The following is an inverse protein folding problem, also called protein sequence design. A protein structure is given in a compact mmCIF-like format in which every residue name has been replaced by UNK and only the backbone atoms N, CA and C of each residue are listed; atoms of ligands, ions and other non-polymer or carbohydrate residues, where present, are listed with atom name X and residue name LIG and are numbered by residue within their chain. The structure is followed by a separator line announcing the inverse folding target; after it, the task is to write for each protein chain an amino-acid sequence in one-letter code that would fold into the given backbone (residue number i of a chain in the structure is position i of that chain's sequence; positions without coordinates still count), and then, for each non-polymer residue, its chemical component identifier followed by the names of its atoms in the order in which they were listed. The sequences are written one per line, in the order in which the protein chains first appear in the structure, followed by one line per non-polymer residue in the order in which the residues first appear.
data_IF_048520639713
#
_entry.id   IF_048520639713
#
_cell.length_a   1.000
_cell.length_b   1.000
_cell.length_c   1.000
_cell.angle_alpha   90.00
_cell.angle_beta   90.00
_cell.angle_gamma   90.00
#
_symmetry.space_group_name_H-M   'P 1'
#
loop_
_entity.id
_entity.type
_entity.pdbx_description
1 polymer ?
#
# COMPACT_ATOMS: atom_id res chain seq x y z
N UNK A 1 -19.30 -82.66 -1.77
CA UNK A 1 -19.06 -81.40 -0.95
C UNK A 1 -17.71 -80.99 -0.22
N UNK A 2 -17.20 -80.10 -1.19
CA UNK A 2 -16.01 -79.12 -0.79
C UNK A 2 -16.27 -77.52 -0.68
N UNK A 3 -16.29 -77.33 0.43
CA UNK A 3 -16.79 -75.13 0.35
C UNK A 3 -14.95 -74.85 0.00
N UNK A 4 -15.43 -73.89 -1.00
CA UNK A 4 -15.67 -72.42 -1.01
C UNK A 4 -14.49 -72.01 0.19
N UNK A 5 -13.75 -71.03 -0.27
CA UNK A 5 -13.21 -69.86 -1.75
C UNK A 5 -12.34 -69.83 -1.18
N UNK A 6 -11.60 -69.58 -2.56
CA UNK A 6 -11.45 -68.76 -3.88
C UNK A 6 -10.85 -67.32 -3.25
N UNK A 7 -9.90 -66.88 -3.56
CA UNK A 7 -8.98 -65.72 -3.81
C UNK A 7 -9.45 -65.42 -5.07
N UNK A 8 -10.24 -63.91 -5.59
CA UNK A 8 -10.23 -62.87 -6.18
C UNK A 8 -10.39 -61.51 -6.26
N UNK A 9 -9.64 -60.84 -5.47
CA UNK A 9 -9.17 -60.16 -6.82
C UNK A 9 -10.43 -59.06 -7.15
N UNK A 10 -10.68 -58.35 -7.40
CA UNK A 10 -10.95 -57.13 -8.16
C UNK A 10 -12.44 -56.98 -8.33
N UNK A 11 -12.80 -55.86 -7.50
CA UNK A 11 -14.25 -54.71 -7.06
C UNK A 11 -13.77 -53.79 -6.41
N UNK A 12 -13.54 -52.67 -7.40
CA UNK A 12 -14.07 -51.41 -6.11
C UNK A 12 -15.16 -50.74 -6.58
N UNK A 13 -15.84 -50.67 -5.69
CA UNK A 13 -17.63 -49.93 -5.50
C UNK A 13 -17.13 -48.46 -5.76
N UNK A 14 -18.41 -48.00 -6.34
CA UNK A 14 -18.50 -47.20 -6.79
C UNK A 14 -18.93 -45.35 -5.83
N UNK A 15 -18.37 -44.51 -6.14
CA UNK A 15 -18.46 -43.14 -5.49
C UNK A 15 -19.84 -42.63 -5.03
N UNK A 16 -20.46 -42.48 -4.04
CA UNK A 16 -20.76 -40.62 -4.42
C UNK A 16 -20.48 -39.74 -3.24
N UNK A 17 -20.24 -38.78 -3.81
CA UNK A 17 -20.26 -37.02 -3.02
C UNK A 17 -18.95 -36.73 -1.98
N UNK A 18 -18.25 -35.60 -1.98
CA UNK A 18 -18.58 -34.46 -2.49
C UNK A 18 -18.29 -33.12 -1.11
N UNK A 19 -17.51 -32.43 -1.58
CA UNK A 19 -16.76 -31.43 -0.67
C UNK A 19 -15.43 -31.20 -0.57
N UNK A 20 -14.90 -30.43 -1.50
CA UNK A 20 -13.42 -29.68 -1.37
C UNK A 20 -12.97 -29.21 -0.05
N UNK A 21 -11.75 -30.12 0.32
CA UNK A 21 -11.29 -29.41 1.45
C UNK A 21 -10.48 -28.04 0.48
N UNK A 22 -10.59 -27.04 0.72
CA UNK A 22 -9.91 -26.00 0.38
C UNK A 22 -9.12 -25.95 1.48
N UNK A 23 -7.72 -25.74 1.84
CA UNK A 23 -7.44 -24.90 2.73
C UNK A 23 -7.63 -23.53 3.00
N UNK A 24 -8.66 -23.03 3.70
CA UNK A 24 -8.67 -21.68 4.24
C UNK A 24 -7.68 -21.01 5.31
N UNK A 25 -6.75 -20.41 4.21
CA UNK A 25 -6.04 -19.44 5.37
C UNK A 25 -6.56 -18.27 6.21
N UNK A 26 -5.81 -18.94 7.39
CA UNK A 26 -6.81 -17.90 8.56
C UNK A 26 -5.61 -16.95 8.93
N UNK A 27 -5.94 -16.24 8.63
CA UNK A 27 -5.08 -15.08 9.27
C UNK A 27 -6.12 -14.22 10.57
N UNK A 28 -4.72 -14.86 11.85
CA UNK A 28 -4.83 -14.43 13.04
C UNK A 28 -3.78 -14.91 14.40
N UNK A 29 -2.97 -13.71 14.50
CA UNK A 29 -2.44 -14.68 15.62
C UNK A 29 -1.03 -15.03 16.24
N UNK A 30 -0.02 -13.80 15.42
CA UNK A 30 1.50 -13.97 15.92
C UNK A 30 1.70 -13.29 16.93
N UNK A 31 1.14 -12.51 17.95
CA UNK A 31 1.01 -11.77 18.66
C UNK A 31 1.46 -12.32 19.94
N UNK A 32 1.81 -13.91 20.27
CA UNK A 32 1.93 -14.15 21.54
C UNK A 32 3.24 -15.30 21.19
N UNK A 33 4.50 -14.68 21.80
CA UNK A 33 5.51 -15.25 22.40
C UNK A 33 6.89 -14.58 22.02
N UNK A 34 6.86 -13.71 23.32
CA UNK A 34 8.01 -13.47 23.79
C UNK A 34 7.70 -13.47 25.84
N UNK A 35 8.02 -14.38 26.09
CA UNK A 35 7.85 -14.37 27.52
C UNK A 35 9.35 -14.80 28.16
N UNK A 36 10.14 -13.98 28.62
CA UNK A 36 10.79 -14.20 29.96
C UNK A 36 12.02 -14.01 29.99
N UNK A 37 12.28 -12.89 30.40
CA UNK A 37 13.41 -12.54 31.72
C UNK A 37 13.32 -11.99 32.74
N UNK A 38 12.79 -12.62 34.20
CA UNK A 38 12.30 -12.06 35.23
C UNK A 38 13.84 -11.05 35.66
N UNK A 39 13.85 -9.84 35.82
CA UNK A 39 14.61 -8.98 37.17
C UNK A 39 13.52 -7.91 37.73
N UNK A 40 13.82 -8.17 39.18
CA UNK A 40 13.29 -7.45 40.50
C UNK A 40 12.37 -6.09 40.15
N UNK A 41 11.56 -6.15 40.45
CA UNK A 41 10.78 -4.29 40.48
C UNK A 41 11.09 -3.75 41.51
N UNK A 42 12.32 -3.17 41.44
CA UNK A 42 12.42 -1.82 42.25
C UNK A 42 11.59 -0.63 41.86
N UNK A 43 11.05 0.29 42.17
CA UNK A 43 10.32 1.36 42.21
C UNK A 43 11.66 2.11 41.44
N UNK A 44 10.72 3.17 40.62
CA UNK A 44 11.23 3.97 40.03
C UNK A 44 10.60 4.73 38.67
N UNK A 45 10.15 5.90 38.98
CA UNK A 45 9.02 6.86 38.11
C UNK A 45 10.15 6.90 36.62
N UNK A 46 9.29 5.99 35.58
CA UNK A 46 9.26 6.43 34.49
C UNK A 46 8.98 7.65 34.22
N UNK A 47 10.05 9.08 33.73
CA UNK A 47 9.99 9.42 33.13
C UNK A 47 9.44 9.38 31.78
N UNK A 48 8.61 9.62 30.68
CA UNK A 48 8.37 9.38 29.81
C UNK A 48 9.55 10.00 28.48
N UNK A 49 10.77 9.56 28.34
CA UNK A 49 11.64 10.38 28.14
C UNK A 49 11.34 10.52 26.58
N UNK A 50 11.18 12.23 26.03
CA UNK A 50 10.56 12.40 25.08
C UNK A 50 11.95 11.67 24.13
N UNK A 51 11.68 10.61 23.33
CA UNK A 51 12.87 9.86 22.49
C UNK A 51 13.33 11.32 21.41
N UNK A 52 14.25 11.83 21.88
CA UNK A 52 15.22 12.71 21.04
C UNK A 52 15.48 12.33 19.49
N UNK A 53 14.47 12.82 18.64
CA UNK A 53 14.24 12.29 17.52
C UNK A 53 15.32 13.13 16.89
N UNK A 54 16.25 11.79 16.70
CA UNK A 54 17.69 11.91 16.02
C UNK A 54 17.37 13.20 14.78
N UNK A 55 18.59 14.19 14.64
CA UNK A 55 17.88 15.07 13.21
C UNK A 55 17.98 13.95 12.11
N UNK A 56 17.19 13.79 11.14
CA UNK A 56 17.28 13.24 10.53
C UNK A 56 17.94 13.73 8.96
N UNK A 57 18.94 13.40 8.85
CA UNK A 57 19.89 13.56 7.72
C UNK A 57 19.31 14.33 6.53
N UNK A 58 19.61 15.51 5.78
CA UNK A 58 19.21 16.41 4.78
C UNK A 58 19.14 15.33 3.37
N UNK A 59 20.04 14.19 3.43
CA UNK A 59 20.25 13.63 1.96
C UNK A 59 19.30 12.33 2.28
N UNK A 60 18.97 12.07 3.29
CA UNK A 60 17.58 11.26 3.41
C UNK A 60 16.06 11.67 3.22
N UNK A 61 15.56 12.61 3.60
CA UNK A 61 14.72 13.65 3.21
C UNK A 61 14.72 13.96 1.94
N UNK A 62 15.90 14.47 0.98
CA UNK A 62 15.93 14.79 -0.41
C UNK A 62 15.38 12.83 -0.95
N UNK A 63 15.91 12.20 -0.75
CA UNK A 63 15.26 11.00 -1.29
C UNK A 63 14.04 10.78 -1.14
N UNK A 64 13.54 10.97 0.15
CA UNK A 64 12.04 10.57 0.53
C UNK A 64 11.21 11.58 -0.31
N UNK A 65 11.53 12.81 -0.45
CA UNK A 65 10.71 13.75 -1.53
C UNK A 65 10.81 13.35 -2.75
N UNK A 66 12.51 12.67 -3.38
CA UNK A 66 12.57 12.51 -4.52
C UNK A 66 11.51 10.56 -5.12
N UNK A 67 10.93 10.00 -3.65
CA UNK A 67 10.75 9.08 -4.16
C UNK A 67 9.21 8.93 -3.86
N UNK A 68 8.36 9.80 -3.16
CA UNK A 68 7.32 10.65 -3.04
C UNK A 68 7.03 10.81 -4.60
N UNK A 69 7.70 12.19 -4.77
CA UNK A 69 7.56 12.63 -6.48
C UNK A 69 7.17 11.31 -7.21
N UNK A 70 8.11 10.77 -7.15
CA UNK A 70 7.73 9.21 -8.18
C UNK A 70 6.78 8.49 -8.38
N UNK A 71 6.40 8.57 -6.95
CA UNK A 71 5.26 7.18 -6.78
C UNK A 71 4.02 8.30 -6.89
N UNK A 72 4.01 9.46 -6.85
CA UNK A 72 2.54 10.63 -7.14
C UNK A 72 3.01 10.78 -8.39
N UNK A 73 3.33 10.53 -9.37
CA UNK A 73 3.39 10.77 -10.86
C UNK A 73 3.23 9.52 -11.15
N UNK A 74 3.71 8.43 -10.81
CA UNK A 74 2.98 7.14 -11.51
C UNK A 74 1.42 7.02 -10.97
N UNK A 75 0.97 7.48 -9.69
CA UNK A 75 -0.55 7.40 -9.73
C UNK A 75 -0.87 8.34 -10.28
N UNK A 76 -0.38 9.39 -11.58
CA UNK A 76 -1.34 10.15 -11.93
C UNK A 76 -0.93 10.04 -13.84
N UNK A 77 0.32 9.22 -13.62
CA UNK A 77 0.32 8.23 -15.20
C UNK A 77 -0.65 7.31 -15.33
N UNK A 78 -1.50 7.34 -16.95
CA UNK A 78 -2.23 6.61 -17.54
C UNK A 78 -1.92 5.47 -17.72
N UNK A 79 -1.94 4.86 -16.09
CA UNK A 79 -1.53 2.91 -15.99
C UNK A 79 -2.78 2.39 -15.70
N UNK A 80 -2.92 0.92 -16.09
CA UNK A 80 -4.14 0.04 -15.88
C UNK A 80 -4.08 0.09 -13.82
N UNK A 81 -3.37 0.13 -13.51
CA UNK A 81 -3.48 0.27 -11.77
C UNK A 81 -3.77 1.96 -11.39
N UNK A 82 -2.80 2.91 -11.77
CA UNK A 82 -3.30 4.36 -11.67
C UNK A 82 -5.08 4.27 -11.66
N UNK A 83 -5.36 4.10 -13.26
CA UNK A 83 -6.80 3.94 -13.68
C UNK A 83 -7.76 3.67 -12.51
N UNK A 84 -7.30 2.35 -12.19
CA UNK A 84 -8.16 1.47 -10.86
C UNK A 84 -8.68 2.25 -9.75
N UNK A 85 -7.19 2.86 -9.30
CA UNK A 85 -6.98 3.49 -7.93
C UNK A 85 -7.57 5.25 -8.03
N UNK A 86 -8.05 5.53 -9.34
CA UNK A 86 -8.59 6.74 -9.40
C UNK A 86 -10.67 6.71 -9.80
N UNK A 87 -10.70 5.39 -10.72
CA UNK A 87 -12.40 5.21 -10.82
C UNK A 87 -12.51 4.99 -9.12
N UNK A 88 -12.01 4.12 -8.47
CA UNK A 88 -12.09 3.96 -6.79
C UNK A 88 -12.22 5.32 -6.10
N UNK A 89 -11.11 6.21 -6.01
CA UNK A 89 -11.50 7.20 -5.60
C UNK A 89 -12.85 7.90 -5.62
N UNK A 90 -13.26 8.47 -7.14
CA UNK A 90 -14.11 8.80 -8.04
C UNK A 90 -15.49 8.21 -6.76
N UNK A 91 -15.98 6.86 -6.73
CA UNK A 91 -16.94 6.45 -6.41
C UNK A 91 -16.52 6.21 -4.88
N UNK A 92 -15.92 6.57 -4.00
CA UNK A 92 -14.94 6.97 -3.01
C UNK A 92 -15.49 8.36 -2.17
N UNK A 93 -15.61 9.48 -3.15
CA UNK A 93 -15.72 10.74 -2.66
C UNK A 93 -16.70 11.24 -2.03
N UNK A 94 -17.62 10.00 -2.23
CA UNK A 94 -18.90 10.52 -1.25
C UNK A 94 -19.11 10.19 0.07
N UNK A 95 -17.82 9.83 0.47
CA UNK A 95 -17.31 9.42 1.84
C UNK A 95 -16.79 10.35 2.70
N UNK A 96 -17.24 10.78 4.18
CA UNK A 96 -16.91 12.06 4.55
C UNK A 96 -15.57 11.67 5.26
N UNK A 97 -15.07 10.51 5.26
CA UNK A 97 -13.73 9.75 6.13
C UNK A 97 -12.29 9.95 5.29
N UNK A 98 -12.37 10.19 4.09
CA UNK A 98 -11.22 9.71 3.03
C UNK A 98 -10.17 10.81 2.68
N UNK A 99 -10.38 11.85 3.08
CA UNK A 99 -9.40 12.70 2.88
C UNK A 99 -8.04 12.59 3.45
N UNK A 100 -7.84 12.06 4.43
CA UNK A 100 -5.57 11.51 5.23
C UNK A 100 -5.34 10.65 3.89
N UNK A 101 -3.88 11.67 3.85
CA UNK A 101 -3.04 10.82 2.83
C UNK A 101 -2.89 9.74 3.21
N UNK A 102 -2.62 8.27 2.19
CA UNK A 102 -2.32 6.67 2.61
C UNK A 102 -0.49 6.60 2.90
N UNK A 103 -0.60 6.35 4.42
CA UNK A 103 0.51 5.85 4.70
C UNK A 103 1.14 5.16 3.97
N UNK A 104 2.03 4.50 3.32
CA UNK A 104 2.87 3.75 2.73
C UNK A 104 4.65 3.49 3.47
N UNK A 105 4.31 2.02 3.81
CA UNK A 105 5.85 1.81 4.49
C UNK A 105 6.65 0.90 3.68
N UNK A 106 8.10 1.45 3.47
CA UNK A 106 8.50 0.64 1.86
C UNK A 106 9.64 0.11 2.47
N UNK A 107 10.54 -1.18 2.41
CA UNK A 107 11.68 -1.66 2.43
C UNK A 107 11.97 -1.60 1.32
N UNK A 108 13.41 -0.64 0.80
CA UNK A 108 13.69 -0.67 -0.24
C UNK A 108 15.09 -1.51 -0.57
N UNK A 109 15.73 -2.46 -1.50
CA UNK A 109 16.68 -2.69 -1.76
C UNK A 109 17.48 -1.90 -2.27
N UNK A 110 19.44 -1.95 -1.61
CA UNK A 110 20.41 -1.05 -2.28
C UNK A 110 20.01 -1.05 -3.80
N UNK A 111 19.34 -1.92 -4.31
CA UNK A 111 19.16 -1.58 -6.14
C UNK A 111 18.16 -0.85 -6.20
N UNK A 112 17.62 0.02 -5.38
CA UNK A 112 15.71 0.51 -5.70
C UNK A 112 14.66 -0.41 -5.34
N UNK A 113 14.93 -1.50 -5.86
CA UNK A 113 13.99 -2.50 -5.39
C UNK A 113 13.13 -2.70 -4.27
N UNK A 114 11.95 -2.04 -4.74
CA UNK A 114 10.94 -2.38 -2.91
C UNK A 114 10.63 -3.89 -2.53
N UNK A 115 11.30 -4.24 -1.61
CA UNK A 115 11.29 -5.76 -1.13
C UNK A 115 10.61 -5.86 -0.54
N UNK A 116 9.29 -4.95 0.15
CA UNK A 116 8.36 -5.24 1.24
C UNK A 116 8.02 -3.80 1.14
N UNK A 117 6.08 -3.95 1.16
CA UNK A 117 5.60 -2.25 1.44
C UNK A 117 4.37 -2.82 2.47
N UNK A 118 4.38 -1.95 3.58
CA UNK A 118 2.80 -1.98 4.05
C UNK A 118 2.20 -0.51 3.80
N UNK A 119 1.02 -0.62 4.08
CA UNK A 119 0.26 0.67 3.98
C UNK A 119 -1.05 -0.12 4.91
N UNK A 120 -2.42 0.70 5.60
CA UNK A 120 -3.31 1.09 5.53
C UNK A 120 -4.27 0.78 4.45
N UNK A 121 -5.18 -0.19 4.26
CA UNK A 121 -5.74 -0.93 3.49
C UNK A 121 -6.69 0.68 3.45
N UNK A 122 -7.07 0.51 1.74
CA UNK A 122 -8.41 1.35 1.45
C UNK A 122 -9.79 1.20 1.36
N UNK A 123 -10.00 -0.39 1.89
CA UNK A 123 -11.18 -0.61 2.54
C UNK A 123 -11.76 -1.29 0.83
N UNK A 124 -10.72 -1.67 -0.30
CA UNK A 124 -11.51 -2.31 -1.58
C UNK A 124 -10.36 -3.45 -1.55
N UNK A 125 -10.48 -4.65 -1.87
CA UNK A 125 -9.34 -5.36 -2.42
C UNK A 125 -8.94 -4.98 -4.09
N UNK A 126 -9.60 -4.41 -5.16
CA UNK A 126 -9.26 -4.13 -6.42
C UNK A 126 -8.06 -2.78 -6.00
N UNK A 127 -8.47 -1.79 -5.21
CA UNK A 127 -7.63 -0.62 -5.17
C UNK A 127 -6.17 -0.81 -4.12
N UNK A 128 -6.55 -2.01 -3.24
CA UNK A 128 -5.15 -2.42 -2.70
C UNK A 128 -4.20 -3.42 -3.70
N UNK A 129 -4.85 -4.01 -4.26
CA UNK A 129 -3.81 -5.03 -5.62
C UNK A 129 -3.20 -3.89 -6.55
N UNK A 130 -4.27 -2.51 -7.16
CA UNK A 130 -3.55 -1.63 -7.69
C UNK A 130 -2.57 -0.95 -7.18
N UNK A 131 -2.65 -0.26 -5.95
CA UNK A 131 -1.70 0.13 -5.24
C UNK A 131 -0.40 -0.70 -5.02
N UNK A 132 -0.63 -1.87 -4.46
CA UNK A 132 0.31 -2.75 -4.73
C UNK A 132 1.49 -2.91 -6.06
N UNK A 133 0.26 -2.75 -7.13
CA UNK A 133 0.95 -3.02 -8.69
C UNK A 133 1.76 -1.47 -8.72
N UNK A 134 1.70 -0.37 -8.33
CA UNK A 134 1.97 0.88 -8.55
C UNK A 134 3.13 0.65 -7.80
N UNK A 135 3.52 0.23 -6.81
CA UNK A 135 4.82 0.12 -6.16
C UNK A 135 5.70 -1.15 -6.27
N UNK A 136 5.32 -1.86 -7.49
CA UNK A 136 6.55 -2.79 -7.77
C UNK A 136 7.68 -2.06 -8.87
N UNK A 137 7.58 -1.16 -9.64
CA UNK A 137 8.58 -0.35 -9.94
C UNK A 137 9.70 0.00 -9.46
N UNK A 138 10.82 -0.49 -9.52
CA UNK A 138 12.11 -0.02 -8.63
C UNK A 138 12.07 1.83 -8.62
N UNK A 139 12.16 2.23 -7.12
CA UNK A 139 12.32 3.40 -6.88
C UNK A 139 13.93 3.99 -7.26
N UNK A 140 14.53 4.75 -7.32
CA UNK A 140 16.10 5.27 -7.15
C UNK A 140 16.73 4.44 -5.96
N UNK A 141 18.21 4.26 -5.95
CA UNK A 141 18.70 3.46 -5.68
C UNK A 141 19.17 4.81 -3.93
N UNK A 142 18.13 4.05 -2.75
CA UNK A 142 18.52 5.00 -1.51
C UNK A 142 19.70 4.57 -1.05
N UNK A 143 19.99 5.57 -0.47
CA UNK A 143 21.20 6.19 0.48
C UNK A 143 21.55 5.30 1.43
N UNK A 144 23.06 4.47 1.25
CA UNK A 144 23.34 3.18 2.23
C UNK A 144 23.28 3.31 3.46
N UNK A 145 23.28 4.10 4.13
CA UNK A 145 23.18 4.56 5.61
C UNK A 145 21.45 4.73 6.19
N UNK A 146 20.55 5.02 4.62
CA UNK A 146 18.95 5.34 5.14
C UNK A 146 18.50 4.32 6.03
N UNK A 147 17.60 4.78 7.20
CA UNK A 147 17.27 3.99 7.99
C UNK A 147 16.04 3.10 7.13
N UNK A 148 15.28 2.33 7.67
CA UNK A 148 13.98 0.97 6.51
C UNK A 148 12.57 0.92 7.69
N UNK A 149 12.04 1.29 7.84
CA UNK A 149 11.65 1.24 6.71
C UNK A 149 10.87 2.63 6.16
N UNK A 150 11.20 3.52 4.94
CA UNK A 150 10.55 4.39 4.37
C UNK A 150 9.20 4.54 4.84
N UNK A 151 8.75 5.72 5.12
CA UNK A 151 7.43 5.93 5.52
C UNK A 151 6.59 7.48 4.47
N UNK A 152 6.24 6.94 3.60
CA UNK A 152 5.74 8.48 2.98
C UNK A 152 3.98 8.18 3.26
N UNK A 153 3.97 9.57 3.12
CA UNK A 153 2.42 9.81 2.92
C UNK A 153 1.82 10.39 1.30
N UNK A 154 1.57 9.02 0.93
CA UNK A 154 1.01 9.31 -0.57
C UNK A 154 -0.37 10.28 -0.73
N UNK A 155 -0.90 11.30 -0.93
CA UNK A 155 -2.06 11.66 -1.57
C UNK A 155 -2.48 11.37 -2.60
N UNK A 156 -3.71 10.40 -2.47
CA UNK A 156 -4.21 9.88 -3.94
C UNK A 156 -5.23 10.82 -4.50
N UNK A 157 -5.35 12.30 -4.11
CA UNK A 157 -6.05 13.08 -5.13
C UNK A 157 -4.87 13.96 -6.08
N UNK A 158 -5.43 13.82 -7.07
CA UNK A 158 -4.59 14.49 -8.49
C UNK A 158 -4.26 15.64 -8.01
N UNK A 159 -2.87 15.59 -8.31
CA UNK A 159 -2.27 17.40 -8.08
C UNK A 159 -3.01 18.12 -9.32
N UNK A 160 -4.26 18.64 -8.84
CA UNK A 160 -5.16 19.32 -9.13
C UNK A 160 -3.94 20.49 -8.86
N UNK A 161 -3.08 20.99 -9.43
CA UNK A 161 -2.77 22.22 -9.82
C UNK A 161 -3.93 23.83 -9.45
N UNK A 162 -3.62 24.27 -8.27
CA UNK A 162 -4.69 25.29 -7.95
C UNK A 162 -4.87 25.93 -9.46
N UNK A 163 -6.26 25.55 -9.89
CA UNK A 163 -6.69 26.90 -11.21
C UNK A 163 -6.07 28.10 -10.70
N UNK A 164 -5.22 27.95 -11.69
CA UNK A 164 -4.45 29.88 -12.03
C UNK A 164 -6.29 30.54 -12.32
N UNK A 165 -6.93 31.35 -11.31
CA UNK A 165 -7.93 32.04 -11.66
C UNK A 165 -7.94 32.96 -13.33
N UNK A 166 -7.98 32.54 -13.97
CA UNK A 166 -8.48 32.66 -15.48
C UNK A 166 -8.97 34.60 -15.48
N UNK A 167 -7.91 35.84 -15.55
CA UNK A 167 -8.45 36.82 -15.62
C UNK A 167 -8.03 36.77 -17.01
N UNK A 168 -9.54 36.82 -17.74
CA UNK A 168 -9.70 36.83 -19.32
C UNK A 168 -8.84 37.68 -19.95
N UNK A 169 -7.82 37.61 -20.92
CA UNK A 169 -7.31 38.03 -22.33
C UNK A 169 -8.80 38.37 -22.70
N UNK A 170 -9.59 40.05 -23.00
CA UNK A 170 -10.64 40.26 -23.59
C UNK A 170 -9.31 41.02 -24.74
N UNK A 171 -9.08 40.22 -25.48
CA UNK A 171 -9.38 40.96 -27.19
C UNK A 171 -10.71 40.53 -27.84
N UNK A 172 -10.90 41.95 -27.95
CA UNK A 172 -11.66 41.93 -29.20
C UNK A 172 -12.34 43.19 -29.39
N UNK A 173 -12.24 44.34 -29.87
CA UNK A 173 -13.08 45.51 -30.22
C UNK A 173 -12.91 46.55 -31.00
N UNK A 174 -11.89 45.99 -32.52
CA UNK A 174 -12.05 47.43 -33.75
C UNK A 174 -13.09 47.22 -33.69
N UNK A 175 -14.04 48.80 -33.87
CA UNK A 175 -15.00 49.33 -34.71
C UNK A 175 -15.23 50.82 -34.46
N UNK A 176 -14.66 51.45 -35.21
CA UNK A 176 -15.20 53.22 -35.50
C UNK A 176 -16.65 53.29 -35.80
N UNK A 177 -16.98 54.65 -35.31
CA UNK A 177 -18.12 55.20 -36.51
C UNK A 177 -18.18 56.74 -35.26
N UNK A 178 -18.81 57.57 -36.20
CA UNK A 178 -18.90 58.64 -36.20
C UNK A 178 -19.96 59.27 -35.44
N UNK A 179 -19.51 60.73 -35.07
CA UNK A 179 -20.27 62.35 -35.29
C UNK A 179 -19.98 63.13 -34.55
#
# INVERSE_FOLDING_TARGET
MNGLQDERKDRPTPQPQAGADTTRNGTGGWLRRLLGAAIAWTTLGATVGAAAQDPVPQHWLAYAQQAGTELQRRLGEDSVPANQLHDWMERSASLPQRQDPVVVKLWIAANGRIIRSEFTSLGDAEADAALESLLQPPLAQPPADMRQPLVLGLSLRESAEPMEPAGPGAHAGTSGTSL
#
